data_IF_488892104049
#
_entry.id   IF_488892104049
#
_cell.length_a   1.000
_cell.length_b   1.000
_cell.length_c   1.000
_cell.angle_alpha   90.00
_cell.angle_beta   90.00
_cell.angle_gamma   90.00
#
_symmetry.space_group_name_H-M   'P 1'
#
loop_
_entity.id
_entity.type
_entity.pdbx_description
1 polymer ?
#
# COMPACT_ATOMS: atom_id res chain seq x y z
N UNK A 1 6.93 21.59 -10.12
CA UNK A 1 7.85 20.46 -10.66
C UNK A 1 8.76 20.10 -10.23
N UNK A 2 8.53 18.54 -9.99
CA UNK A 2 9.38 17.76 -9.07
C UNK A 2 8.93 16.38 -8.06
N UNK A 3 7.35 16.92 -8.23
CA UNK A 3 7.15 15.41 -6.83
C UNK A 3 6.84 14.00 -7.43
N UNK A 4 7.32 13.26 -6.54
CA UNK A 4 7.75 11.66 -7.48
C UNK A 4 6.41 10.57 -6.99
N UNK A 5 5.63 11.35 -8.12
CA UNK A 5 3.82 10.74 -8.08
C UNK A 5 4.05 9.33 -8.66
N UNK A 6 5.17 8.21 -9.08
CA UNK A 6 5.11 6.97 -9.11
C UNK A 6 5.01 6.30 -7.67
N UNK A 7 6.06 7.10 -6.78
CA UNK A 7 5.93 6.85 -5.32
C UNK A 7 4.62 7.09 -4.31
N UNK A 8 4.44 8.58 -4.36
CA UNK A 8 2.60 8.74 -3.88
C UNK A 8 1.41 8.15 -4.50
N UNK A 9 1.88 7.68 -5.27
CA UNK A 9 0.33 6.98 -6.32
C UNK A 9 0.58 5.19 -6.21
N UNK A 10 -0.97 4.33 -6.54
CA UNK A 10 -0.68 3.40 -6.46
C UNK A 10 -0.12 2.88 -7.29
N UNK A 11 0.67 1.54 -8.08
CA UNK A 11 0.86 0.49 -8.61
C UNK A 11 -0.08 -0.05 -9.30
N UNK A 12 -0.46 0.78 -10.62
CA UNK A 12 -1.74 0.20 -11.66
C UNK A 12 -1.83 -1.18 -11.36
N UNK A 13 -2.59 -2.64 -11.05
CA UNK A 13 -2.50 -3.90 -10.82
C UNK A 13 -3.66 -4.30 -12.10
N UNK A 14 -3.13 -4.55 -13.48
CA UNK A 14 -3.51 -4.71 -14.90
C UNK A 14 -4.24 -5.83 -14.92
N UNK A 15 -3.58 -7.07 -14.64
CA UNK A 15 -4.67 -8.27 -14.11
C UNK A 15 -3.84 -8.67 -13.06
N UNK A 16 -4.92 -9.28 -12.05
CA UNK A 16 -4.44 -10.25 -11.09
C UNK A 16 -4.39 -11.50 -11.22
N UNK A 17 -4.78 -12.20 -12.45
CA UNK A 17 -4.77 -13.62 -12.62
C UNK A 17 -3.74 -13.50 -13.11
N UNK A 18 -2.70 -12.51 -13.41
CA UNK A 18 -1.15 -12.90 -14.04
C UNK A 18 -0.38 -13.05 -12.29
N UNK A 19 0.50 -13.98 -12.13
CA UNK A 19 1.32 -14.16 -11.01
C UNK A 19 2.41 -13.40 -11.14
N UNK A 20 2.66 -12.66 -11.87
CA UNK A 20 4.31 -11.23 -11.75
C UNK A 20 2.98 -10.33 -11.20
N UNK A 21 2.02 -9.95 -12.53
CA UNK A 21 1.44 -8.42 -12.27
C UNK A 21 0.74 -8.40 -10.94
N UNK A 22 0.09 -9.60 -10.27
CA UNK A 22 -0.52 -9.01 -9.06
C UNK A 22 1.01 -8.66 -7.94
N UNK A 23 1.71 -8.62 -7.79
CA UNK A 23 2.75 -8.27 -7.21
C UNK A 23 2.84 -6.96 -6.49
N UNK A 24 2.47 -6.01 -7.85
CA UNK A 24 2.00 -4.48 -7.49
C UNK A 24 1.59 -4.73 -6.62
N UNK A 25 0.12 -5.31 -6.50
CA UNK A 25 -0.84 -5.07 -5.03
C UNK A 25 0.05 -5.54 -3.73
N UNK A 26 0.89 -6.44 -3.41
CA UNK A 26 1.44 -6.38 -2.36
C UNK A 26 2.64 -5.06 -2.28
N UNK A 27 3.26 -4.52 -3.67
CA UNK A 27 4.25 -3.37 -3.63
C UNK A 27 3.19 -2.21 -2.73
N UNK A 28 1.93 -1.87 -3.46
CA UNK A 28 1.26 -1.23 -2.65
C UNK A 28 1.20 -1.08 -1.32
N UNK A 29 0.86 -2.77 -0.70
CA UNK A 29 0.61 -2.72 0.74
C UNK A 29 1.94 -2.56 1.77
N UNK A 30 3.14 -2.48 1.09
CA UNK A 30 4.43 -2.40 1.50
C UNK A 30 4.50 -0.67 1.80
N UNK A 31 3.98 -0.03 0.31
CA UNK A 31 4.68 1.29 0.33
C UNK A 31 3.77 1.85 1.47
N UNK A 32 1.91 1.52 1.67
CA UNK A 32 1.25 1.71 2.52
C UNK A 32 2.19 1.90 3.72
N UNK A 33 2.45 0.64 4.30
CA UNK A 33 2.93 0.33 5.60
C UNK A 33 3.53 1.44 6.29
N UNK A 34 5.14 1.51 5.17
CA UNK A 34 6.40 2.37 5.24
C UNK A 34 5.53 3.53 5.11
N UNK A 35 4.82 4.12 4.76
CA UNK A 35 4.25 5.84 4.93
C UNK A 35 3.64 5.94 6.02
N UNK A 36 3.01 4.72 6.34
CA UNK A 36 2.05 4.97 7.98
C UNK A 36 3.25 4.99 8.62
N UNK A 37 4.38 4.87 9.17
CA UNK A 37 5.54 3.99 10.02
C UNK A 37 5.91 5.31 10.16
N UNK A 38 6.87 6.13 8.64
CA UNK A 38 7.61 7.06 8.37
C UNK A 38 6.99 8.50 9.04
N UNK A 39 5.13 8.51 8.51
CA UNK A 39 4.05 9.23 9.32
C UNK A 39 4.29 9.30 10.42
N UNK A 40 4.10 8.16 11.62
CA UNK A 40 4.33 7.87 13.05
C UNK A 40 5.24 8.22 13.44
N UNK A 41 6.56 8.42 13.38
CA UNK A 41 8.05 8.92 13.55
C UNK A 41 7.94 10.86 13.39
N UNK A 42 7.19 11.30 12.77
CA UNK A 42 7.87 12.48 12.32
C UNK A 42 7.00 13.50 13.14
N UNK A 43 7.49 14.56 13.30
CA UNK A 43 6.66 15.55 14.67
C UNK A 43 5.49 16.20 13.86
N UNK A 44 4.08 16.04 15.23
CA UNK A 44 3.09 16.61 14.53
C UNK A 44 2.78 17.85 12.94
N UNK A 45 3.59 18.87 13.34
CA UNK A 45 3.92 19.36 12.34
C UNK A 45 4.48 19.57 11.23
N UNK A 46 5.07 18.58 10.98
CA UNK A 46 5.99 17.91 9.73
C UNK A 46 5.26 17.99 8.70
N UNK A 47 5.67 18.91 7.57
CA UNK A 47 5.02 18.84 6.28
C UNK A 47 4.68 17.83 5.55
N UNK A 48 5.61 16.97 5.72
CA UNK A 48 5.74 15.70 4.69
C UNK A 48 4.09 14.75 5.48
N UNK A 49 3.89 14.98 6.93
CA UNK A 49 2.93 13.63 7.74
C UNK A 49 1.63 13.70 6.74
N UNK A 50 0.95 14.82 6.62
CA UNK A 50 -0.23 14.35 5.58
C UNK A 50 -0.24 13.75 4.59
N UNK A 51 0.78 14.11 3.64
CA UNK A 51 0.97 13.55 2.91
C UNK A 51 1.60 12.17 2.61
N UNK A 52 2.13 11.70 3.53
CA UNK A 52 2.90 10.30 3.40
C UNK A 52 1.07 9.12 4.12
N UNK A 53 0.37 9.71 4.77
CA UNK A 53 -1.13 9.05 5.42
C UNK A 53 -1.54 9.31 4.35
N UNK A 54 -1.89 10.45 3.13
CA UNK A 54 -2.60 10.39 2.70
C UNK A 54 -2.51 9.46 0.86
N UNK A 55 -1.01 9.31 1.05
CA UNK A 55 -0.13 8.38 -0.02
C UNK A 55 -0.57 6.74 0.59
N UNK A 56 -0.29 6.71 2.18
CA UNK A 56 -0.20 5.05 2.04
C UNK A 56 -1.87 4.37 2.52
N UNK A 57 -2.96 5.60 2.36
CA UNK A 57 -4.18 5.60 2.10
C UNK A 57 -4.53 5.41 1.12
N UNK A 58 -4.42 5.69 0.36
CA UNK A 58 -4.75 5.38 -1.31
C UNK A 58 -3.92 3.89 -1.81
N UNK A 59 -2.92 3.86 -1.90
CA UNK A 59 -1.99 2.51 -1.25
C UNK A 59 -2.83 1.19 -0.99
N UNK A 60 -3.11 0.82 0.44
CA UNK A 60 -3.83 0.37 0.92
C UNK A 60 -5.27 0.33 0.41
N UNK A 61 -6.22 1.06 0.21
CA UNK A 61 -7.25 0.83 -0.66
C UNK A 61 -7.04 0.29 -1.91
N UNK A 62 -6.12 0.73 -2.74
CA UNK A 62 -6.07 0.26 -3.89
C UNK A 62 -5.79 -0.93 -3.87
N UNK A 63 -5.33 -2.12 -2.87
CA UNK A 63 -5.62 -3.41 -2.75
C UNK A 63 -6.21 -4.19 -2.02
N UNK A 64 -6.31 -3.52 -0.79
CA UNK A 64 -7.61 -3.98 0.08
C UNK A 64 -8.76 -4.61 -0.13
N UNK A 65 -9.41 -4.01 -0.99
CA UNK A 65 -10.61 -4.88 -1.78
C UNK A 65 -10.61 -6.23 -2.53
N UNK A 66 -9.35 -6.50 -2.75
CA UNK A 66 -8.55 -7.29 -3.84
C UNK A 66 -8.32 -8.44 -2.82
N UNK A 67 -7.63 -8.88 -2.18
CA UNK A 67 -6.98 -9.50 -1.10
C UNK A 67 -7.73 -11.06 -0.80
N UNK A 68 -9.17 -10.99 -1.14
CA UNK A 68 -10.02 -12.07 -0.92
C UNK A 68 -10.50 -12.28 -2.72
N UNK A 69 -10.07 -12.09 -3.44
CA UNK A 69 -10.20 -11.93 -4.40
C UNK A 69 -10.97 -13.13 -5.61
N UNK A 70 -10.42 -14.66 -4.78
CA UNK A 70 -11.05 -15.93 -5.23
C UNK A 70 -9.85 -16.44 -6.50
N UNK A 71 -8.44 -15.41 -6.08
CA UNK A 71 -7.14 -15.92 -7.29
C UNK A 71 -6.53 -16.00 -6.63
N UNK A 72 -5.95 -17.43 -6.63
CA UNK A 72 -4.88 -18.09 -5.83
C UNK A 72 -3.64 -17.25 -6.02
N UNK A 73 -3.27 -16.67 -6.92
CA UNK A 73 -1.57 -16.20 -6.97
C UNK A 73 -2.02 -14.59 -6.33
N UNK A 74 -2.98 -14.38 -5.79
CA UNK A 74 -2.78 -12.94 -4.36
C UNK A 74 -3.07 -13.69 -3.16
N UNK A 75 -4.28 -14.49 -3.12
CA UNK A 75 -5.05 -14.83 -1.65
C UNK A 75 -4.32 -15.33 -0.95
N UNK A 76 -3.11 -16.34 -1.20
CA UNK A 76 -2.20 -17.37 -0.33
C UNK A 76 -0.90 -16.69 0.45
N UNK A 77 -0.67 -15.36 -0.04
CA UNK A 77 0.15 -14.10 0.28
C UNK A 77 -0.28 -12.82 0.68
N UNK A 78 -1.11 -12.41 -0.17
CA UNK A 78 -1.46 -10.83 -0.02
C UNK A 78 -2.00 -10.32 1.73
N UNK A 79 -2.78 -11.74 2.34
CA UNK A 79 -3.58 -11.61 3.75
C UNK A 79 -2.28 -10.87 4.72
N UNK A 80 -0.96 -11.61 4.61
CA UNK A 80 0.16 -11.46 5.35
C UNK A 80 0.45 -9.90 5.11
N UNK A 81 0.68 -9.29 4.29
CA UNK A 81 0.85 -7.63 3.98
C UNK A 81 -0.59 -6.89 4.98
N UNK A 82 -1.12 -7.47 4.27
CA UNK A 82 -2.40 -6.80 4.56
C UNK A 82 -2.27 -6.79 6.41
N UNK A 83 -2.33 -7.71 6.93
CA UNK A 83 -2.66 -8.22 8.49
C UNK A 83 -1.11 -6.80 9.03
N UNK A 84 -0.24 -7.32 8.30
CA UNK A 84 1.12 -6.28 8.88
C UNK A 84 0.79 -4.97 8.72
N UNK A 85 0.41 -4.39 7.65
CA UNK A 85 -0.05 -3.02 7.14
C UNK A 85 -1.14 -2.36 8.27
N UNK A 86 -1.99 -3.30 8.94
CA UNK A 86 -3.18 -3.15 9.28
C UNK A 86 -3.00 -3.11 11.47
N UNK A 87 -1.63 -3.78 11.34
CA UNK A 87 -1.33 -4.26 13.18
C UNK A 87 -0.15 -2.76 13.17
N UNK A 88 -0.06 -1.85 12.35
CA UNK A 88 0.69 -0.62 12.50
C UNK A 88 -0.12 0.57 13.56
N UNK A 89 -1.33 0.43 12.74
CA UNK A 89 -2.50 1.60 13.29
C UNK A 89 -3.43 1.26 14.24
N UNK A 90 -2.79 0.34 15.04
CA UNK A 90 -2.86 0.74 16.50
C UNK A 90 -1.87 1.83 17.39
#
# INVERSE_FOLDING_TARGET
AGQPKNLLYPAGVSDRSDPKIVHLDGLNLSRAWCMFEIAKILPENHAARDMLIASGTRHANATLPHISSGLYEGEHWLASFAVYQLSIME
#
